data_IF_136985693563
#
_entry.id   IF_136985693563
#
_cell.length_a   1.000
_cell.length_b   1.000
_cell.length_c   1.000
_cell.angle_alpha   90.00
_cell.angle_beta   90.00
_cell.angle_gamma   90.00
#
_symmetry.space_group_name_H-M   'P 1'
#
loop_
_entity.id
_entity.type
_entity.pdbx_description
1 polymer ?
#
# COMPACT_ATOMS: atom_id res chain seq x y z
N UNK A 1 -22.60 -50.35 -16.21
CA UNK A 1 -21.68 -48.84 -16.79
C UNK A 1 -22.12 -48.19 -15.63
N UNK A 2 -21.00 -47.50 -15.75
CA UNK A 2 -20.31 -46.05 -16.05
C UNK A 2 -21.24 -44.80 -15.13
N UNK A 3 -20.83 -44.48 -14.00
CA UNK A 3 -20.31 -42.85 -13.70
C UNK A 3 -20.64 -42.26 -14.72
N UNK A 4 -21.26 -40.90 -14.50
CA UNK A 4 -20.94 -39.56 -13.95
C UNK A 4 -22.20 -38.64 -13.86
N UNK A 5 -22.11 -37.77 -12.66
CA UNK A 5 -21.26 -36.94 -12.27
C UNK A 5 -21.55 -36.27 -11.06
N UNK A 6 -21.47 -37.08 -9.76
CA UNK A 6 -21.68 -36.30 -8.46
C UNK A 6 -20.50 -34.79 -8.54
N UNK A 7 -21.15 -33.74 -9.32
CA UNK A 7 -20.41 -32.74 -8.78
C UNK A 7 -20.09 -32.23 -7.24
N UNK A 8 -19.53 -33.24 -7.27
CA UNK A 8 -18.56 -32.45 -5.75
C UNK A 8 -17.48 -31.05 -5.98
N UNK A 9 -19.15 -30.23 -6.32
CA UNK A 9 -18.55 -28.38 -6.12
C UNK A 9 -18.07 -28.48 -4.70
N UNK A 10 -16.95 -29.00 -4.53
CA UNK A 10 -15.79 -28.17 -3.52
C UNK A 10 -16.15 -26.91 -3.33
N UNK A 11 -17.28 -26.51 -2.38
CA UNK A 11 -17.21 -25.06 -2.09
C UNK A 11 -15.88 -25.25 -0.94
N UNK A 12 -14.28 -25.19 -1.63
CA UNK A 12 -13.66 -24.62 -0.51
C UNK A 12 -14.08 -24.00 0.24
N UNK A 13 -14.32 -24.83 1.89
CA UNK A 13 -14.54 -24.19 3.11
C UNK A 13 -14.61 -22.58 3.37
N UNK A 14 -15.46 -21.78 3.71
CA UNK A 14 -15.15 -19.92 3.50
C UNK A 14 -14.17 -19.78 3.95
N UNK A 15 -12.75 -19.18 3.33
CA UNK A 15 -12.26 -18.39 4.16
C UNK A 15 -12.82 -17.42 4.46
N UNK A 16 -13.19 -17.35 5.66
CA UNK A 16 -14.28 -16.29 6.70
C UNK A 16 -14.07 -14.99 5.66
N UNK A 17 -15.19 -14.07 4.43
CA UNK A 17 -14.83 -12.94 3.81
C UNK A 17 -15.41 -12.25 4.97
N UNK A 18 -14.43 -11.35 5.00
CA UNK A 18 -15.37 -10.17 5.93
C UNK A 18 -15.62 -9.37 4.86
N UNK A 19 -16.91 -9.35 4.95
CA UNK A 19 -17.51 -8.22 4.05
C UNK A 19 -17.72 -6.84 4.36
N UNK A 20 -17.58 -6.88 5.84
CA UNK A 20 -17.04 -5.77 6.17
C UNK A 20 -15.71 -4.80 5.64
N UNK A 21 -14.95 -5.79 5.52
CA UNK A 21 -13.66 -5.15 5.26
C UNK A 21 -13.35 -4.47 3.49
N UNK A 22 -14.00 -5.60 3.04
CA UNK A 22 -14.45 -5.07 1.43
C UNK A 22 -15.13 -4.13 1.02
N UNK A 23 -15.73 -3.43 2.03
CA UNK A 23 -16.94 -2.54 1.99
C UNK A 23 -16.13 -1.29 2.34
N UNK A 24 -16.04 -1.66 3.39
CA UNK A 24 -14.23 -0.36 3.64
C UNK A 24 -13.02 0.03 2.93
N UNK A 25 -12.94 -1.12 2.19
CA UNK A 25 -12.01 -1.02 1.14
C UNK A 25 -12.48 -0.43 -0.39
N UNK A 26 -13.80 -0.90 -0.63
CA UNK A 26 -14.33 0.35 -1.78
C UNK A 26 -14.45 1.64 -1.00
N UNK A 27 -14.86 1.82 -0.04
CA UNK A 27 -15.25 3.20 0.36
C UNK A 27 -13.72 4.21 0.22
N UNK A 28 -12.74 3.14 0.65
CA UNK A 28 -11.39 4.06 1.24
C UNK A 28 -10.89 4.27 -0.60
N UNK A 29 -11.31 3.66 -1.57
CA UNK A 29 -11.15 3.40 -2.99
C UNK A 29 -12.19 5.04 -4.10
N UNK A 30 -13.07 5.02 -3.58
CA UNK A 30 -14.24 5.94 -3.74
C UNK A 30 -13.67 7.10 -3.14
N UNK A 31 -13.26 7.54 -1.57
CA UNK A 31 -12.60 8.48 -1.37
C UNK A 31 -11.53 8.93 -2.23
N UNK A 32 -10.32 8.18 -2.66
CA UNK A 32 -9.59 8.37 -2.94
C UNK A 32 -9.70 8.81 -4.61
N UNK A 33 -10.95 8.47 -5.10
CA UNK A 33 -11.11 9.25 -6.77
C UNK A 33 -11.90 10.16 -6.37
N UNK A 34 -12.55 10.93 -4.99
CA UNK A 34 -13.00 11.82 -4.51
C UNK A 34 -12.32 12.82 -4.48
N UNK A 35 -11.52 12.72 -3.82
CA UNK A 35 -9.90 14.11 -3.67
C UNK A 35 -9.21 14.15 -4.78
N UNK A 36 -8.79 13.53 -5.65
CA UNK A 36 -8.32 13.31 -6.86
C UNK A 36 -9.24 14.63 -7.89
N UNK A 37 -10.67 13.76 -7.69
CA UNK A 37 -11.55 14.45 -8.84
C UNK A 37 -11.86 15.80 -8.22
N UNK A 38 -11.92 16.23 -6.82
CA UNK A 38 -12.16 17.68 -5.75
C UNK A 38 -11.16 18.44 -6.22
N UNK A 39 -10.03 17.79 -6.10
CA UNK A 39 -8.29 19.01 -6.68
C UNK A 39 -8.29 18.79 -7.80
N UNK A 40 -8.53 18.02 -8.55
CA UNK A 40 -8.60 18.33 -10.12
C UNK A 40 -9.86 19.36 -11.14
N UNK A 41 -10.29 19.62 -10.64
CA UNK A 41 -12.09 20.14 -10.80
C UNK A 41 -12.26 21.59 -10.45
N UNK A 42 -12.01 21.17 -8.70
CA UNK A 42 -12.28 22.77 -8.58
C UNK A 42 -11.37 24.12 -8.83
N UNK A 43 -11.89 24.98 -9.16
CA UNK A 43 -11.14 26.24 -8.82
C UNK A 43 -10.44 26.41 -7.81
N UNK A 44 -9.41 27.13 -8.37
CA UNK A 44 -7.84 27.52 -6.83
C UNK A 44 -8.75 28.29 -6.05
N UNK A 45 -9.62 29.27 -6.68
CA UNK A 45 -10.55 30.21 -5.53
C UNK A 45 -11.56 29.47 -4.46
N UNK A 46 -11.80 28.36 -5.05
CA UNK A 46 -12.71 27.24 -3.96
C UNK A 46 -11.64 26.96 -2.91
N UNK A 47 -10.50 26.47 -3.42
CA UNK A 47 -9.51 25.26 -2.55
C UNK A 47 -9.06 26.39 -1.43
N UNK A 48 -8.92 28.09 -1.80
CA UNK A 48 -8.52 28.51 -0.40
C UNK A 48 -9.89 28.87 0.63
N UNK A 49 -10.82 28.45 0.46
CA UNK A 49 -12.30 28.40 1.30
C UNK A 49 -11.64 27.88 2.94
N UNK A 50 -11.87 28.61 4.16
CA UNK A 50 -11.63 27.80 5.01
C UNK A 50 -12.39 25.97 5.08
N UNK A 51 -13.79 26.30 4.63
CA UNK A 51 -14.17 24.82 4.42
C UNK A 51 -13.51 23.57 3.54
N UNK A 52 -12.78 24.20 2.85
CA UNK A 52 -11.82 23.22 1.64
C UNK A 52 -10.67 22.71 2.26
N UNK A 53 -10.03 23.17 3.82
CA UNK A 53 -9.08 23.36 4.15
C UNK A 53 -9.42 21.73 5.35
N UNK A 54 -10.75 22.07 5.96
CA UNK A 54 -11.22 20.78 6.56
C UNK A 54 -11.04 19.45 5.46
N UNK A 55 -12.09 19.49 4.45
CA UNK A 55 -11.60 18.35 3.45
C UNK A 55 -10.50 18.09 3.31
N UNK A 56 -9.85 19.21 3.37
CA UNK A 56 -8.12 18.43 2.14
C UNK A 56 -7.59 17.95 3.76
N UNK A 57 -7.85 17.99 4.45
CA UNK A 57 -7.61 17.18 5.80
C UNK A 57 -8.07 16.29 5.85
N UNK A 58 -9.11 15.82 5.63
CA UNK A 58 -9.92 14.30 5.52
C UNK A 58 -9.23 13.85 4.03
N UNK A 59 -9.06 14.84 2.99
CA UNK A 59 -8.31 13.70 2.66
C UNK A 59 -7.18 13.19 2.25
N UNK A 60 -6.34 13.95 3.21
CA UNK A 60 -4.80 13.54 3.50
C UNK A 60 -5.18 12.28 4.87
N UNK A 61 -5.99 12.12 5.18
CA UNK A 61 -6.66 10.78 5.82
C UNK A 61 -6.80 9.47 5.28
N UNK A 62 -7.80 10.03 4.02
CA UNK A 62 -7.96 8.42 3.30
C UNK A 62 -6.68 7.65 2.99
N UNK A 63 -5.63 8.09 2.52
CA UNK A 63 -4.57 7.39 2.40
C UNK A 63 -4.03 6.35 3.35
N UNK A 64 -3.76 6.86 4.08
CA UNK A 64 -3.11 6.05 5.44
C UNK A 64 -4.48 5.15 5.59
N UNK A 65 -5.90 5.25 5.58
CA UNK A 65 -6.58 4.42 6.39
C UNK A 65 -6.70 3.28 4.92
N UNK A 66 -6.80 4.06 3.69
CA UNK A 66 -6.52 2.27 2.96
C UNK A 66 -5.15 1.95 2.74
N UNK A 67 -4.10 2.12 3.61
CA UNK A 67 -2.70 1.41 3.54
C UNK A 67 -2.93 0.57 4.96
N UNK A 68 -4.26 0.60 5.91
CA UNK A 68 -4.16 0.09 6.76
C UNK A 68 -5.02 -1.30 6.58
N UNK A 69 -6.00 -0.60 5.65
CA UNK A 69 -6.69 -1.75 5.44
C UNK A 69 -6.09 -2.50 4.76
N UNK A 70 -5.17 -2.27 3.44
CA UNK A 70 -4.50 -2.89 2.65
C UNK A 70 -3.36 -4.12 3.39
N UNK A 71 -3.02 -3.69 4.60
CA UNK A 71 -2.54 -4.72 5.79
C UNK A 71 -3.05 -5.42 6.53
N UNK A 72 -3.84 -4.97 6.74
CA UNK A 72 -4.70 -5.89 7.65
C UNK A 72 -5.48 -6.76 6.88
N UNK A 73 -5.96 -6.87 5.72
CA UNK A 73 -6.52 -7.79 4.90
C UNK A 73 -5.51 -8.60 4.70
N UNK A 74 -4.11 -8.33 4.16
CA UNK A 74 -3.42 -9.26 4.18
C UNK A 74 -2.74 -9.95 5.04
N UNK A 75 -2.59 -9.69 5.99
CA UNK A 75 -2.57 -10.39 7.55
C UNK A 75 -3.07 -11.36 7.64
N UNK A 76 -4.97 -11.28 7.65
CA UNK A 76 -5.68 -12.14 7.71
C UNK A 76 -5.43 -13.05 6.94
N UNK A 77 -4.80 -13.05 5.81
CA UNK A 77 -5.11 -14.30 4.73
C UNK A 77 -4.15 -14.56 4.96
N UNK A 78 -2.79 -14.56 5.18
CA UNK A 78 -1.65 -15.34 6.08
C UNK A 78 -2.10 -15.89 7.03
N UNK A 79 -2.73 -15.19 8.29
CA UNK A 79 -2.87 -15.98 9.55
C UNK A 79 -3.62 -17.39 9.35
N UNK A 80 -3.12 -18.48 8.99
CA UNK A 80 -3.66 -20.06 8.82
C UNK A 80 -3.20 -20.56 7.90
N UNK A 81 -2.99 -19.73 6.84
CA UNK A 81 -2.43 -20.99 5.91
C UNK A 81 -1.31 -20.54 5.12
N UNK A 82 0.08 -20.99 5.00
CA UNK A 82 1.21 -21.43 4.19
C UNK A 82 0.37 -21.16 2.72
N UNK A 83 -0.18 -20.36 2.07
CA UNK A 83 -0.71 -20.08 0.56
C UNK A 83 1.02 -19.93 0.08
N UNK A 84 0.78 -20.38 -1.42
CA UNK A 84 1.64 -20.07 -2.41
C UNK A 84 2.02 -18.30 -2.39
N UNK A 85 3.66 -17.98 -1.91
CA UNK A 85 3.31 -16.45 -1.54
C UNK A 85 3.39 -15.88 -3.33
N UNK A 86 3.75 -16.58 -4.38
CA UNK A 86 4.10 -16.26 -5.60
C UNK A 86 2.97 -15.85 -6.44
N UNK A 87 1.75 -16.28 -6.73
CA UNK A 87 0.67 -15.66 -6.93
C UNK A 87 0.21 -14.09 -6.54
N UNK A 88 0.44 -13.54 -4.86
CA UNK A 88 0.27 -12.24 -4.42
C UNK A 88 1.53 -11.89 -4.61
N UNK A 89 2.83 -12.38 -4.98
CA UNK A 89 3.99 -11.67 -5.48
C UNK A 89 3.90 -11.17 -7.13
N UNK A 90 3.13 -12.00 -7.67
CA UNK A 90 3.21 -11.58 -8.95
C UNK A 90 2.04 -10.51 -9.23
N UNK A 91 0.98 -10.62 -8.31
CA UNK A 91 -0.18 -8.99 -8.51
C UNK A 91 0.37 -7.93 -7.77
N UNK A 92 1.50 -7.90 -6.69
CA UNK A 92 2.34 -7.22 -6.13
C UNK A 92 3.12 -6.55 -7.51
N UNK A 93 4.04 -7.45 -8.11
CA UNK A 93 4.77 -6.86 -8.78
C UNK A 93 4.12 -5.83 -10.14
N UNK A 94 2.81 -6.63 -10.84
CA UNK A 94 2.08 -6.24 -11.82
C UNK A 94 1.97 -4.73 -11.18
N UNK A 95 1.57 -4.76 -10.04
CA UNK A 95 1.27 -3.46 -9.84
C UNK A 95 1.98 -2.53 -9.38
N UNK A 96 3.47 -2.36 -9.05
CA UNK A 96 4.21 -1.94 -9.27
C UNK A 96 4.75 -1.73 -10.64
N UNK A 97 4.95 -2.85 -12.01
CA UNK A 97 5.40 -2.79 -12.83
C UNK A 97 4.60 -1.49 -13.47
N UNK A 98 3.03 -1.67 -13.14
CA UNK A 98 2.47 -0.43 -14.39
C UNK A 98 2.61 0.86 -13.40
N UNK A 99 2.39 0.96 -11.73
CA UNK A 99 3.48 1.92 -11.38
C UNK A 99 4.39 3.18 -12.11
N UNK A 100 5.50 1.83 -12.30
CA UNK A 100 6.35 2.49 -12.81
C UNK A 100 5.87 2.65 -14.46
N UNK A 101 5.01 2.08 -15.61
CA UNK A 101 5.10 1.74 -16.64
C UNK A 101 4.05 3.69 -16.87
N UNK A 102 3.52 3.96 -15.52
CA UNK A 102 3.00 5.54 -16.21
C UNK A 102 3.72 6.28 -15.88
N UNK A 103 4.88 6.37 -15.47
CA UNK A 103 5.95 7.38 -15.06
C UNK A 103 6.99 7.00 -16.10
N UNK A 104 6.78 6.47 -16.94
CA UNK A 104 8.00 6.21 -17.87
C UNK A 104 7.48 7.46 -19.17
N UNK A 105 8.57 8.67 -19.00
CA UNK A 105 8.19 9.57 -20.08
C UNK A 105 8.79 8.73 -21.17
N UNK A 106 7.34 8.45 -22.06
CA UNK A 106 7.65 7.79 -23.10
C UNK A 106 8.21 8.64 -24.35
N UNK A 107 8.27 10.24 -24.28
CA UNK A 107 8.85 11.21 -25.29
C UNK A 107 10.33 11.75 -24.76
N UNK A 108 10.69 11.65 -23.76
CA UNK A 108 11.56 12.02 -22.97
C UNK A 108 12.75 11.09 -22.52
N UNK A 109 13.58 9.59 -23.01
CA UNK A 109 14.09 9.26 -22.40
C UNK A 109 15.34 9.54 -22.44
N UNK A 110 15.99 10.09 -22.82
CA UNK A 110 17.33 10.61 -22.57
C UNK A 110 17.19 12.27 -21.80
N UNK A 111 16.82 12.59 -21.32
CA UNK A 111 16.31 14.26 -20.24
C UNK A 111 16.86 13.46 -18.70
N UNK A 112 17.50 13.71 -17.83
CA UNK A 112 17.88 13.25 -16.65
C UNK A 112 16.86 13.61 -15.58
N UNK A 113 16.46 15.27 -15.87
CA UNK A 113 15.16 15.29 -15.25
C UNK A 113 13.95 14.42 -15.20
N UNK A 114 13.97 13.97 -16.63
CA UNK A 114 12.26 13.39 -17.10
C UNK A 114 12.39 11.82 -15.95
N UNK A 115 13.64 11.25 -15.60
CA UNK A 115 14.39 10.72 -14.62
C UNK A 115 13.81 10.52 -13.62
N UNK A 116 13.97 11.75 -13.27
CA UNK A 116 13.57 12.68 -11.79
C UNK A 116 11.95 12.51 -11.39
N UNK A 117 11.38 12.53 -12.64
CA UNK A 117 9.97 12.64 -12.48
C UNK A 117 9.48 11.06 -12.30
N UNK A 118 10.10 9.93 -12.99
CA UNK A 118 10.27 8.77 -13.28
C UNK A 118 10.21 7.92 -12.15
N UNK A 119 10.99 8.39 -11.09
CA UNK A 119 11.41 8.23 -10.16
C UNK A 119 10.60 8.37 -8.49
N UNK A 120 9.43 9.40 -9.23
CA UNK A 120 8.21 9.98 -7.71
C UNK A 120 8.02 8.58 -7.27
N UNK A 121 7.95 8.50 -6.15
CA UNK A 121 7.68 7.60 -5.12
C UNK A 121 6.24 7.77 -4.70
N UNK A 122 4.73 7.04 -6.06
CA UNK A 122 3.80 7.04 -5.98
C UNK A 122 2.99 6.00 -4.33
N UNK A 123 1.89 6.21 -4.16
CA UNK A 123 1.06 5.66 -3.21
C UNK A 123 1.54 4.00 -3.39
N UNK A 124 1.08 3.34 -4.97
CA UNK A 124 1.19 2.48 -5.75
C UNK A 124 2.55 1.41 -5.15
N UNK A 125 3.30 2.49 -5.66
CA UNK A 125 5.02 2.09 -4.94
C UNK A 125 5.38 1.35 -3.72
N UNK A 126 4.45 2.66 -2.88
CA UNK A 126 4.87 1.96 -1.29
C UNK A 126 3.75 0.60 -0.83
N UNK A 127 2.62 0.89 -1.54
CA UNK A 127 1.76 -0.38 -0.54
C UNK A 127 2.45 -1.78 -1.76
N UNK A 128 2.71 -1.29 -2.96
CA UNK A 128 3.41 -2.62 -3.58
C UNK A 128 4.55 -3.10 -2.63
N UNK A 129 5.75 -2.10 -1.96
CA UNK A 129 6.68 -2.63 -1.58
C UNK A 129 6.42 -3.07 0.19
N UNK A 130 5.70 -2.37 0.54
CA UNK A 130 5.12 -2.88 2.09
C UNK A 130 4.53 -4.22 1.93
N UNK A 131 3.15 -4.73 1.21
CA UNK A 131 3.01 -5.68 0.88
C UNK A 131 4.10 -6.99 0.47
N UNK A 132 5.01 -6.32 -0.23
CA UNK A 132 6.25 -7.66 -0.37
C UNK A 132 7.28 -7.95 0.66
N UNK A 133 7.57 -6.47 1.60
CA UNK A 133 8.14 -6.78 2.87
C UNK A 133 7.57 -8.30 3.18
N UNK A 134 6.00 -7.81 3.94
CA UNK A 134 5.12 -8.63 4.58
C UNK A 134 5.22 -10.23 3.89
N UNK A 135 5.47 -10.11 2.72
CA UNK A 135 5.59 -11.83 2.07
C UNK A 135 6.61 -11.89 2.78
N UNK A 136 7.74 -11.37 2.39
CA UNK A 136 8.59 -12.00 3.17
C UNK A 136 9.27 -11.98 4.33
N UNK A 137 8.85 -11.05 4.82
CA UNK A 137 8.69 -11.32 7.06
C UNK A 137 8.10 -12.67 6.78
N UNK A 138 6.09 -13.06 6.44
CA UNK A 138 5.83 -14.38 6.70
C UNK A 138 6.64 -15.67 6.05
N UNK A 139 7.46 -15.24 4.66
CA UNK A 139 8.05 -16.34 4.27
C UNK A 139 9.64 -16.75 5.02
N UNK A 140 10.25 -15.83 5.88
CA UNK A 140 11.30 -15.06 6.84
C UNK A 140 10.56 -16.22 8.65
N UNK A 141 9.10 -17.20 8.09
CA UNK A 141 8.58 -16.87 9.67
C UNK A 141 9.43 -17.33 11.12
N UNK A 142 10.55 -17.88 10.79
CA UNK A 142 11.73 -18.29 12.03
C UNK A 142 12.56 -17.08 12.66
N UNK A 143 12.28 -15.85 12.09
CA UNK A 143 13.29 -14.73 11.99
C UNK A 143 12.33 -14.08 12.12
N UNK A 144 10.55 -13.96 12.35
CA UNK A 144 9.95 -12.74 12.53
C UNK A 144 9.88 -12.12 13.82
N UNK A 145 10.35 -12.57 14.96
CA UNK A 145 11.01 -11.94 15.69
C UNK A 145 12.10 -10.84 15.93
N UNK A 146 12.93 -11.92 14.97
CA UNK A 146 14.38 -11.00 15.25
C UNK A 146 13.93 -9.78 13.82
N UNK A 147 13.38 -9.86 12.99
CA UNK A 147 12.98 -8.51 12.21
C UNK A 147 12.17 -7.66 12.62
N UNK A 148 10.90 -8.17 13.48
CA UNK A 148 10.39 -7.05 14.62
C UNK A 148 11.08 -6.41 15.31
N UNK A 149 12.19 -6.66 16.08
CA UNK A 149 12.77 -6.24 16.95
C UNK A 149 14.16 -5.45 15.88
N UNK A 150 14.68 -6.00 15.02
CA UNK A 150 15.55 -4.94 14.16
C UNK A 150 14.73 -3.95 13.56
N UNK A 151 13.61 -3.40 12.90
CA UNK A 151 12.72 -3.04 12.62
C UNK A 151 12.19 -1.99 14.11
N UNK A 152 12.79 -2.46 15.48
CA UNK A 152 11.94 -1.70 16.65
C UNK A 152 13.46 -0.82 17.07
N UNK A 153 14.42 -1.80 17.02
CA UNK A 153 15.98 -0.80 17.08
C UNK A 153 16.21 -0.20 16.22
N UNK A 154 16.03 -0.44 14.63
CA UNK A 154 15.97 0.74 13.65
C UNK A 154 15.50 2.15 13.57
N UNK A 155 14.29 1.57 14.66
CA UNK A 155 13.08 3.07 14.71
C UNK A 155 13.07 3.39 15.67
N UNK A 156 13.87 2.97 16.58
CA UNK A 156 14.51 3.76 18.22
C UNK A 156 15.81 4.37 17.89
N UNK A 157 16.86 3.66 16.97
CA UNK A 157 18.23 4.04 16.67
C UNK A 157 17.78 5.33 15.68
N UNK A 158 16.83 5.42 15.06
CA UNK A 158 16.41 6.57 14.18
C UNK A 158 15.93 7.80 15.03
N UNK A 159 14.91 7.31 16.42
CA UNK A 159 14.78 8.55 16.88
C UNK A 159 15.97 9.04 17.83
N UNK A 160 16.99 8.29 18.33
CA UNK A 160 17.86 9.07 18.78
C UNK A 160 19.14 9.46 18.03
N UNK A 161 18.97 9.21 16.22
CA UNK A 161 20.04 9.92 15.28
C UNK A 161 19.08 10.63 15.12
N UNK A 162 17.44 11.13 14.86
CA UNK A 162 16.68 12.67 15.06
C UNK A 162 17.26 13.61 16.10
N UNK A 163 17.22 13.06 17.25
CA UNK A 163 17.48 13.96 18.37
C UNK A 163 18.67 14.50 18.40
N UNK A 164 19.88 13.83 17.84
CA UNK A 164 21.13 14.66 17.43
C UNK A 164 21.61 15.34 16.13
N UNK A 165 20.00 15.91 15.54
CA UNK A 165 20.26 17.08 14.86
C UNK A 165 19.75 18.39 15.43
N UNK A 166 19.13 18.31 16.65
CA UNK A 166 18.65 19.54 17.07
C UNK A 166 19.60 20.02 18.16
N UNK A 167 20.72 19.81 18.22
CA UNK A 167 22.24 20.30 18.51
C UNK A 167 23.05 20.27 17.17
N UNK A 168 22.63 21.51 17.06
CA UNK A 168 23.14 22.31 16.21
C UNK A 168 24.34 22.60 16.97
N UNK A 169 25.65 21.81 16.66
CA UNK A 169 27.20 21.86 16.53
C UNK A 169 27.09 23.67 15.99
N UNK A 170 26.97 24.65 17.18
CA UNK A 170 27.08 25.65 17.51
C UNK A 170 28.70 25.93 17.09
N UNK A 171 29.47 25.66 15.95
CA UNK A 171 30.93 26.69 16.24
C UNK A 171 30.87 27.05 14.21
#
# INVERSE_FOLDING_TARGET
MQTSLCQDRRVSAPSQRLDWLDLFRGLAVMGMIWTHAAHTFLDLRLRQTAWFHELDYYHGLIAPAFFWIAGFVRAHVTTGTSMPAWPALKRLLLVLLVGYLMHVPWLALFDAQAWRAACTVNVLHCLAISGMLMLVAERFGRWRNAVAALLLVFFVGLQTSAESWHTGVLL
#
